data_IF_371669001035
#
_entry.id   IF_371669001035
#
_cell.length_a   1.000
_cell.length_b   1.000
_cell.length_c   1.000
_cell.angle_alpha   90.00
_cell.angle_beta   90.00
_cell.angle_gamma   90.00
#
_symmetry.space_group_name_H-M   'P 1'
#
loop_
_entity.id
_entity.type
_entity.pdbx_description
1 polymer ?
#
# COMPACT_ATOMS: atom_id res chain seq x y z
N UNK A 1 -6.54 -4.54 31.45
CA UNK A 1 -6.32 -2.41 30.80
C UNK A 1 -5.17 -2.51 31.80
N UNK A 2 -4.41 -2.01 31.44
CA UNK A 2 -3.23 -1.08 31.96
C UNK A 2 -3.54 0.14 32.61
N UNK A 3 -3.53 0.59 33.96
CA UNK A 3 -3.18 2.10 34.08
C UNK A 3 -2.79 2.61 32.98
N UNK A 4 -1.59 2.37 32.37
CA UNK A 4 -1.04 3.33 31.35
C UNK A 4 -1.67 3.11 29.68
N UNK A 5 -2.75 2.31 29.89
CA UNK A 5 -3.22 2.33 28.40
C UNK A 5 -4.26 2.94 28.64
N UNK A 6 -5.46 2.82 30.19
CA UNK A 6 -5.98 4.01 30.42
C UNK A 6 -6.04 5.40 30.18
N UNK A 7 -4.56 5.84 30.29
CA UNK A 7 -4.32 7.28 30.58
C UNK A 7 -3.53 7.44 29.07
N UNK A 8 -3.34 6.38 28.22
CA UNK A 8 -2.77 6.44 26.85
C UNK A 8 -1.76 7.02 26.46
N UNK A 9 -0.84 6.36 27.75
CA UNK A 9 0.41 6.66 27.65
C UNK A 9 1.09 5.26 27.14
N UNK A 10 0.28 4.25 26.73
CA UNK A 10 0.75 2.94 26.19
C UNK A 10 -0.59 2.54 25.26
N UNK A 11 0.09 1.66 24.19
CA UNK A 11 -0.90 1.34 22.93
C UNK A 11 -1.91 0.30 23.99
N UNK A 12 -3.26 0.33 23.58
CA UNK A 12 -3.85 -1.02 23.79
C UNK A 12 -3.79 -2.29 23.30
N UNK A 13 -3.43 -2.22 21.83
CA UNK A 13 -3.27 -3.16 20.89
C UNK A 13 -1.81 -3.10 20.31
N UNK A 14 -0.74 -4.31 19.72
CA UNK A 14 0.41 -3.90 19.01
C UNK A 14 0.25 -3.23 17.70
N UNK A 15 -0.84 -3.32 17.19
CA UNK A 15 -1.02 -2.52 15.86
C UNK A 15 -1.83 -1.45 15.72
N UNK A 16 -2.32 -0.82 16.72
CA UNK A 16 -2.63 0.58 16.93
C UNK A 16 -1.10 1.69 16.61
N UNK A 17 -1.14 2.65 16.46
CA UNK A 17 -0.27 3.34 16.57
C UNK A 17 0.68 3.78 17.48
N UNK A 18 1.93 3.60 17.97
CA UNK A 18 2.90 3.55 18.88
C UNK A 18 2.89 5.24 19.39
N UNK A 19 2.73 5.15 21.18
CA UNK A 19 2.47 6.41 21.92
C UNK A 19 3.93 6.64 22.26
N UNK A 20 4.18 8.13 22.54
CA UNK A 20 6.01 8.28 23.06
C UNK A 20 6.68 6.98 23.82
N UNK A 21 5.97 6.58 24.85
CA UNK A 21 6.52 5.64 25.67
C UNK A 21 6.54 4.04 24.56
N UNK A 22 5.50 3.50 24.38
CA UNK A 22 6.06 2.54 22.89
C UNK A 22 7.11 2.95 21.81
N UNK A 23 7.96 3.92 21.58
CA UNK A 23 8.57 4.27 20.47
C UNK A 23 9.75 3.94 21.87
N UNK A 24 9.85 4.55 23.06
CA UNK A 24 10.94 4.72 23.82
C UNK A 24 11.62 3.45 23.86
N UNK A 25 10.29 2.44 24.31
CA UNK A 25 10.53 1.20 25.03
C UNK A 25 11.02 -0.06 23.72
N UNK A 26 10.60 0.12 22.57
CA UNK A 26 10.52 -0.86 21.07
C UNK A 26 12.11 -0.67 20.64
N UNK A 27 12.63 0.90 20.75
CA UNK A 27 13.56 0.62 20.07
C UNK A 27 13.88 2.76 20.22
N UNK A 28 14.79 3.46 21.37
CA UNK A 28 14.54 4.74 21.43
C UNK A 28 15.87 5.54 19.72
N UNK A 29 16.62 4.60 19.85
CA UNK A 29 17.67 5.08 18.52
C UNK A 29 16.75 4.86 17.28
N UNK A 30 15.75 3.80 17.09
CA UNK A 30 15.41 3.78 16.06
C UNK A 30 13.86 5.07 16.00
N UNK A 31 13.73 5.22 16.79
CA UNK A 31 12.94 6.28 16.69
C UNK A 31 13.42 7.98 16.80
N UNK A 32 14.45 8.26 17.50
CA UNK A 32 15.42 9.42 16.78
C UNK A 32 16.04 9.02 15.47
N UNK A 33 16.64 8.17 15.27
CA UNK A 33 16.81 8.44 13.47
C UNK A 33 15.24 8.82 12.46
N UNK A 34 14.54 7.72 12.77
CA UNK A 34 12.99 8.29 12.12
C UNK A 34 12.92 9.87 12.12
N UNK A 35 12.44 10.52 13.38
CA UNK A 35 12.77 11.62 14.00
C UNK A 35 13.29 13.02 13.35
N UNK A 36 14.84 11.93 13.26
CA UNK A 36 15.82 13.26 12.63
C UNK A 36 15.42 12.81 10.64
N UNK A 37 15.33 11.91 10.33
CA UNK A 37 14.90 11.64 9.17
C UNK A 37 13.84 12.19 8.78
N UNK A 38 12.97 12.19 9.50
CA UNK A 38 11.88 12.94 9.00
C UNK A 38 11.51 14.56 9.24
N UNK A 39 12.67 15.18 10.19
CA UNK A 39 13.21 16.60 10.22
C UNK A 39 13.71 16.72 8.68
N UNK A 40 14.58 16.19 8.52
CA UNK A 40 15.66 15.91 7.21
C UNK A 40 14.48 16.29 5.91
N UNK A 41 13.59 14.92 5.60
CA UNK A 41 12.82 15.14 5.06
C UNK A 41 11.99 16.41 5.12
N UNK A 42 11.44 16.62 5.79
CA UNK A 42 11.21 18.35 5.79
C UNK A 42 11.90 19.51 5.09
N UNK A 43 12.98 19.38 5.30
CA UNK A 43 14.13 20.65 4.83
C UNK A 43 14.47 20.14 3.34
N UNK A 44 14.23 19.13 2.82
CA UNK A 44 13.75 18.58 1.47
C UNK A 44 13.08 19.78 1.21
N UNK A 45 13.36 20.80 0.03
CA UNK A 45 12.39 21.61 -0.85
C UNK A 45 10.96 21.80 -0.85
N UNK A 46 10.42 22.32 -1.13
CA UNK A 46 9.00 22.31 -1.42
C UNK A 46 8.65 21.22 -2.58
N UNK A 47 7.67 20.36 -1.88
CA UNK A 47 7.17 19.00 -2.95
C UNK A 47 6.87 20.19 -4.29
N UNK A 48 6.94 18.74 -5.36
CA UNK A 48 6.60 19.43 -6.68
C UNK A 48 5.38 19.62 -6.46
N UNK A 49 4.94 21.29 -7.01
CA UNK A 49 3.70 21.02 -7.46
C UNK A 49 3.14 21.72 -8.75
N UNK A 50 2.49 20.53 -9.36
CA UNK A 50 2.11 21.26 -10.54
C UNK A 50 1.72 21.90 -10.64
N UNK A 51 1.81 22.41 -12.25
CA UNK A 51 1.19 24.38 -12.30
C UNK A 51 -0.54 23.78 -12.45
N UNK A 52 -1.15 24.94 -11.73
CA UNK A 52 -2.36 24.96 -11.89
C UNK A 52 -3.15 25.34 -12.96
N UNK A 53 -4.18 23.78 -13.17
CA UNK A 53 -5.15 23.73 -14.46
C UNK A 53 -4.84 22.49 -15.16
N UNK A 54 -3.59 21.77 -15.06
CA UNK A 54 -3.36 20.32 -15.19
C UNK A 54 -4.70 19.38 -14.61
N UNK A 55 -5.24 18.48 -15.43
CA UNK A 55 -6.20 17.54 -15.49
C UNK A 55 -5.76 16.88 -14.26
N UNK A 56 -6.39 16.34 -12.95
CA UNK A 56 -5.91 15.23 -12.11
C UNK A 56 -5.65 13.86 -12.48
N UNK A 57 -4.87 12.77 -12.17
CA UNK A 57 -4.61 11.21 -12.86
C UNK A 57 -5.43 10.94 -11.56
N UNK A 58 -6.69 10.03 -12.12
CA UNK A 58 -7.29 9.00 -11.48
C UNK A 58 -6.79 7.62 -11.51
N UNK A 59 -6.25 7.38 -10.40
CA UNK A 59 -6.01 6.32 -9.71
C UNK A 59 -6.44 5.23 -9.25
N UNK A 60 -6.96 4.04 -9.96
CA UNK A 60 -7.96 2.90 -9.19
C UNK A 60 -6.62 1.63 -8.62
N UNK A 61 -6.95 1.60 -7.64
CA UNK A 61 -5.98 0.34 -6.60
C UNK A 61 -7.03 -0.80 -6.39
N UNK A 62 -6.27 -1.65 -6.52
CA UNK A 62 -6.87 -2.92 -6.23
C UNK A 62 -6.45 -3.54 -5.79
N UNK A 63 -6.16 -4.77 -4.97
CA UNK A 63 -5.24 -5.92 -4.42
C UNK A 63 -6.19 -7.16 -3.74
N UNK A 64 -5.15 -7.95 -3.47
CA UNK A 64 -5.53 -9.50 -3.33
C UNK A 64 -7.29 -10.18 -3.52
N UNK A 65 -6.94 -10.35 -4.89
CA UNK A 65 -8.56 -10.45 -5.71
C UNK A 65 -8.46 -12.34 -5.76
N UNK A 66 -7.08 -12.69 -5.31
CA UNK A 66 -7.28 -14.70 -5.44
C UNK A 66 -8.38 -15.23 -6.44
N UNK A 67 -8.02 -14.68 -7.67
CA UNK A 67 -8.46 -15.28 -9.05
C UNK A 67 -10.42 -14.57 -9.19
N UNK A 68 -10.54 -13.67 -8.18
CA UNK A 68 -11.65 -13.51 -8.50
C UNK A 68 -12.08 -11.49 -9.03
N UNK A 69 -12.83 -12.06 -10.17
CA UNK A 69 -12.97 -10.54 -11.13
C UNK A 69 -13.71 -9.76 -10.83
N UNK A 70 -14.01 -8.35 -10.27
CA UNK A 70 -14.63 -7.80 -10.06
C UNK A 70 -16.11 -7.40 -11.29
N UNK A 71 -17.09 -7.41 -10.63
CA UNK A 71 -17.83 -6.98 -11.56
C UNK A 71 -18.08 -5.28 -12.16
N UNK A 72 -17.80 -4.83 -11.08
CA UNK A 72 -17.71 -3.38 -11.68
C UNK A 72 -16.25 -2.63 -11.01
N UNK A 73 -15.20 -2.13 -12.18
CA UNK A 73 -14.01 -1.69 -11.86
C UNK A 73 -13.97 -0.04 -12.58
N UNK A 74 -14.03 1.08 -11.26
CA UNK A 74 -14.10 2.28 -11.46
C UNK A 74 -13.05 2.70 -12.49
N UNK A 75 -14.05 3.74 -13.36
CA UNK A 75 -12.64 4.41 -14.66
C UNK A 75 -11.69 5.14 -13.95
N UNK A 76 -10.44 4.99 -14.74
CA UNK A 76 -9.37 5.89 -14.30
C UNK A 76 -8.35 5.79 -15.29
N UNK A 77 -7.18 6.85 -15.41
CA UNK A 77 -5.64 6.52 -16.33
C UNK A 77 -5.24 5.18 -15.81
N UNK A 78 -4.82 5.12 -14.61
CA UNK A 78 -4.41 4.07 -13.97
C UNK A 78 -4.69 3.28 -13.23
N UNK A 79 -4.74 1.84 -13.52
CA UNK A 79 -5.02 0.65 -12.45
C UNK A 79 -4.08 0.26 -11.94
N UNK A 80 -4.04 0.07 -10.35
CA UNK A 80 -2.83 -0.73 -9.53
C UNK A 80 -3.22 -1.77 -9.19
N UNK A 81 -3.44 -2.62 -9.28
CA UNK A 81 -3.06 -4.13 -8.68
C UNK A 81 -2.03 -4.67 -7.42
N UNK A 82 -2.04 -4.44 -6.01
CA UNK A 82 -1.24 -4.81 -5.25
C UNK A 82 -0.90 -5.54 -4.90
N UNK A 83 -1.04 -6.95 -5.59
CA UNK A 83 -0.51 -8.27 -4.99
C UNK A 83 -1.89 -9.35 -4.93
N UNK A 84 -1.49 -10.89 -5.26
CA UNK A 84 -1.99 -11.76 -4.87
C UNK A 84 -3.38 -11.63 -5.91
N UNK A 85 -2.90 -11.72 -6.90
CA UNK A 85 -3.73 -11.89 -8.12
C UNK A 85 -4.76 -13.22 -8.22
N UNK A 86 -4.08 -14.07 -7.75
CA UNK A 86 -4.20 -15.40 -7.71
C UNK A 86 -4.17 -16.63 -6.59
N UNK A 87 -5.16 -17.46 -5.94
CA UNK A 87 -4.73 -18.05 -4.61
C UNK A 87 -3.99 -19.37 -5.19
N UNK A 88 -3.59 -19.77 -6.32
CA UNK A 88 -2.56 -21.14 -6.55
C UNK A 88 -1.38 -20.71 -7.22
N UNK A 89 -1.29 -19.63 -7.98
CA UNK A 89 -0.62 -19.22 -8.24
C UNK A 89 0.25 -20.22 -9.66
N UNK A 90 -0.31 -20.74 -10.25
CA UNK A 90 -0.56 -21.50 -12.09
C UNK A 90 -0.31 -20.59 -12.84
N UNK A 91 0.31 -21.04 -13.88
CA UNK A 91 0.66 -19.86 -15.06
C UNK A 91 -0.61 -19.93 -15.43
N UNK A 92 -1.66 -20.71 -15.69
CA UNK A 92 -3.05 -20.55 -16.31
C UNK A 92 -3.71 -19.22 -15.12
N UNK A 93 -3.57 -19.60 -13.96
CA UNK A 93 -4.46 -18.96 -13.24
C UNK A 93 -3.96 -17.48 -13.24
N UNK A 94 -2.53 -17.27 -13.48
CA UNK A 94 -2.05 -16.07 -14.02
C UNK A 94 -2.43 -15.66 -14.95
N UNK A 95 -2.34 -15.96 -16.06
CA UNK A 95 -2.76 -15.29 -17.08
C UNK A 95 -4.10 -15.05 -17.45
N UNK A 96 -5.33 -16.28 -16.71
CA UNK A 96 -6.39 -15.84 -16.76
C UNK A 96 -6.64 -14.61 -16.16
N UNK A 97 -6.14 -13.85 -14.85
CA UNK A 97 -5.94 -12.96 -14.04
C UNK A 97 -5.77 -11.36 -14.98
N UNK A 98 -4.75 -11.66 -15.80
CA UNK A 98 -3.98 -10.80 -16.27
C UNK A 98 -4.78 -10.62 -17.71
N UNK A 99 -5.35 -11.18 -18.08
CA UNK A 99 -6.65 -11.52 -19.55
C UNK A 99 -7.81 -10.51 -18.90
N UNK A 100 -7.86 -10.95 -17.82
CA UNK A 100 -9.25 -9.92 -17.08
C UNK A 100 -8.73 -8.49 -16.71
N UNK A 101 -7.40 -8.48 -16.11
CA UNK A 101 -7.11 -7.12 -15.81
C UNK A 101 -7.03 -5.98 -17.56
N UNK A 102 -6.07 -7.09 -18.52
CA UNK A 102 -6.12 -6.55 -19.91
C UNK A 102 -7.30 -5.91 -20.29
N UNK A 103 -8.66 -6.68 -20.00
CA UNK A 103 -10.12 -6.56 -20.58
C UNK A 103 -10.38 -5.06 -20.03
N UNK A 104 -9.97 -4.44 -18.74
CA UNK A 104 -10.74 -3.11 -18.47
C UNK A 104 -10.16 -1.99 -19.08
N UNK A 105 -10.93 -0.81 -19.31
CA UNK A 105 -10.27 0.44 -20.06
C UNK A 105 -9.56 1.22 -19.72
N UNK A 106 -8.97 0.90 -18.57
CA UNK A 106 -7.25 1.89 -17.92
C UNK A 106 -6.39 1.92 -18.56
N UNK A 107 -5.96 3.16 -19.03
CA UNK A 107 -4.62 3.07 -20.36
C UNK A 107 -3.55 2.34 -20.13
N UNK A 108 -3.48 2.43 -18.61
CA UNK A 108 -2.16 1.76 -17.89
C UNK A 108 -2.46 0.91 -16.66
N UNK A 109 -2.07 -0.12 -16.53
CA UNK A 109 -2.11 -0.85 -15.70
C UNK A 109 -0.68 -1.27 -14.93
N UNK A 110 -0.55 -1.30 -13.46
CA UNK A 110 0.50 -2.25 -13.03
C UNK A 110 0.27 -3.30 -12.21
N UNK A 111 0.62 -4.36 -12.05
CA UNK A 111 0.42 -5.28 -11.48
C UNK A 111 1.46 -5.58 -10.77
N UNK A 112 1.16 -5.69 -9.27
CA UNK A 112 2.22 -6.18 -8.27
C UNK A 112 2.16 -7.65 -7.62
N UNK A 113 3.52 -8.15 -8.14
CA UNK A 113 2.79 -9.90 -8.08
C UNK A 113 2.96 -9.38 -5.86
N UNK A 114 1.96 -10.90 -5.77
CA UNK A 114 2.27 -11.12 -3.77
C UNK A 114 2.51 -12.48 -3.99
N UNK A 115 2.78 -13.10 -2.47
CA UNK A 115 2.99 -14.22 -1.91
C UNK A 115 2.13 -15.54 -2.81
N UNK A 116 1.04 -14.95 -3.01
CA UNK A 116 0.29 -16.37 -3.98
C UNK A 116 0.46 -16.40 -5.78
N UNK A 117 0.94 -15.65 -5.93
CA UNK A 117 1.42 -15.41 -7.26
C UNK A 117 3.31 -16.20 -8.01
N UNK A 118 2.91 -17.35 -7.77
CA UNK A 118 4.23 -17.95 -7.21
C UNK A 118 5.28 -18.14 -8.07
N UNK A 119 4.83 -17.75 -9.86
CA UNK A 119 5.23 -17.81 -11.23
C UNK A 119 5.98 -16.05 -11.18
N UNK A 120 5.76 -15.20 -10.62
CA UNK A 120 6.49 -13.94 -10.51
C UNK A 120 7.40 -13.70 -9.92
N UNK A 121 8.02 -14.63 -9.16
CA UNK A 121 8.82 -14.48 -8.43
C UNK A 121 9.99 -15.71 -8.87
N UNK A 122 11.38 -15.03 -8.58
CA UNK A 122 12.47 -16.22 -9.30
C UNK A 122 12.72 -17.92 -8.85
#
# INVERSE_FOLDING_TARGET
>A
MSILVRLGIRRPHPWDPPTALDKLLDGPLHHLVAAAHSFLVRLRGTPFALPAGRPRIRVVCISDTHEHTLGSVPDGDLLIHAGDLTSSGTVEAIQRQLDWLGSLPHQHKVVVAGNHDTWLDP
#
